data_IF_998778605695
#
_entry.id   IF_998778605695
#
_cell.length_a   1.000
_cell.length_b   1.000
_cell.length_c   1.000
_cell.angle_alpha   90.00
_cell.angle_beta   90.00
_cell.angle_gamma   90.00
#
_symmetry.space_group_name_H-M   'P 1'
#
loop_
_entity.id
_entity.type
_entity.pdbx_description
1 polymer ?
#
# COMPACT_ATOMS: atom_id res chain seq x y z
N UNK A 1 -7.04 7.02 4.64
CA UNK A 1 -6.15 8.12 4.90
C UNK A 1 -4.79 8.21 3.79
N UNK A 2 -4.55 9.20 3.16
CA UNK A 2 -3.72 9.03 2.29
C UNK A 2 -2.43 9.22 2.67
N UNK A 3 -1.19 8.81 2.17
CA UNK A 3 -0.42 8.57 3.03
C UNK A 3 1.45 9.30 2.36
N UNK A 4 1.15 9.47 1.26
CA UNK A 4 2.22 9.66 0.13
C UNK A 4 1.84 10.27 -1.35
N UNK A 5 1.98 11.28 -1.44
CA UNK A 5 2.04 12.16 -2.20
C UNK A 5 3.12 12.99 -3.84
N UNK A 6 2.87 12.57 -4.69
CA UNK A 6 3.92 13.05 -5.73
C UNK A 6 2.97 14.13 -6.67
N UNK A 7 3.33 15.07 -6.40
CA UNK A 7 2.29 16.18 -7.21
C UNK A 7 3.15 17.21 -8.11
N UNK A 8 2.65 17.99 -9.05
CA UNK A 8 3.56 19.04 -9.90
C UNK A 8 2.03 19.73 -9.99
N UNK A 9 2.40 21.26 -9.17
CA UNK A 9 1.67 22.20 -8.91
C UNK A 9 2.27 23.56 -9.52
N UNK A 10 1.84 23.98 -10.22
CA UNK A 10 1.75 26.02 -10.65
C UNK A 10 2.19 26.71 -9.41
N UNK A 11 3.44 27.34 -9.14
CA UNK A 11 3.85 28.15 -8.25
C UNK A 11 4.96 28.81 -8.63
N UNK A 12 4.89 29.71 -8.53
CA UNK A 12 6.48 31.36 -8.95
C UNK A 12 7.07 30.82 -7.53
N UNK A 13 8.47 31.00 -8.00
CA UNK A 13 9.57 31.34 -6.74
C UNK A 13 10.49 31.62 -7.31
N UNK A 14 11.12 32.13 -6.73
CA UNK A 14 12.54 32.82 -6.72
C UNK A 14 14.09 31.68 -6.34
N UNK A 15 14.32 32.17 -7.44
CA UNK A 15 15.59 30.85 -8.23
C UNK A 15 15.73 29.22 -8.02
N UNK A 16 16.34 28.85 -8.33
CA UNK A 16 15.70 26.89 -8.27
C UNK A 16 15.90 26.50 -7.32
N UNK A 17 14.97 25.54 -7.12
CA UNK A 17 14.71 25.02 -5.74
C UNK A 17 15.54 23.60 -6.22
N UNK A 18 16.62 23.53 -5.65
CA UNK A 18 17.17 21.93 -5.69
C UNK A 18 18.12 21.91 -4.35
N UNK A 19 18.78 20.58 -4.57
CA UNK A 19 19.72 19.86 -3.54
C UNK A 19 21.03 19.47 -4.99
N UNK A 20 21.18 20.71 -5.57
CA UNK A 20 21.71 20.67 -7.16
C UNK A 20 21.55 19.65 -8.50
N UNK A 21 22.28 18.95 -9.00
CA UNK A 21 21.72 18.07 -10.13
C UNK A 21 22.24 16.68 -10.82
N UNK A 22 21.92 16.04 -11.60
CA UNK A 22 21.77 15.02 -12.24
C UNK A 22 22.42 14.86 -13.43
N UNK A 23 23.31 15.02 -14.02
CA UNK A 23 24.07 15.01 -15.58
C UNK A 23 24.15 13.99 -15.86
N UNK A 24 23.83 13.45 -16.91
CA UNK A 24 24.03 12.46 -17.63
C UNK A 24 25.23 12.80 -18.86
N UNK A 25 26.31 12.59 -18.82
CA UNK A 25 27.05 12.97 -19.61
C UNK A 25 27.04 11.75 -20.84
N UNK A 26 27.53 12.00 -21.88
CA UNK A 26 27.70 11.02 -23.33
C UNK A 26 29.50 10.00 -23.01
N UNK A 27 29.72 9.10 -23.97
CA UNK A 27 31.15 8.41 -23.95
C UNK A 27 32.23 9.52 -24.51
N UNK A 28 31.27 10.97 -25.32
CA UNK A 28 32.35 11.88 -25.56
C UNK A 28 32.29 13.14 -24.84
N UNK A 29 31.74 12.76 -23.71
CA UNK A 29 32.04 14.13 -22.55
C UNK A 29 30.54 14.80 -23.14
N UNK A 30 29.69 14.68 -24.02
CA UNK A 30 28.96 15.92 -24.07
C UNK A 30 27.49 15.64 -23.05
N UNK A 31 27.24 16.49 -22.80
CA UNK A 31 25.77 16.30 -21.78
C UNK A 31 24.29 16.10 -22.57
N UNK A 32 23.97 15.04 -22.43
CA UNK A 32 22.72 14.18 -22.88
C UNK A 32 21.40 14.60 -22.41
N UNK A 33 21.68 15.26 -20.76
CA UNK A 33 20.33 15.82 -20.30
C UNK A 33 20.65 15.89 -18.63
N UNK A 34 20.27 16.98 -17.89
CA UNK A 34 20.11 17.44 -16.63
C UNK A 34 18.78 17.55 -16.14
N UNK A 35 18.83 17.41 -14.82
CA UNK A 35 17.50 16.94 -14.32
C UNK A 35 18.13 18.14 -12.40
N UNK A 36 17.03 18.44 -12.19
CA UNK A 36 17.32 19.05 -10.53
C UNK A 36 17.60 18.10 -9.71
N UNK A 37 18.09 17.99 -8.74
CA UNK A 37 17.98 17.01 -7.58
C UNK A 37 17.33 17.19 -6.34
N UNK A 38 16.35 16.77 -5.63
CA UNK A 38 15.26 16.88 -4.78
C UNK A 38 15.77 17.47 -3.97
N UNK A 39 14.77 18.35 -3.30
CA UNK A 39 15.67 19.28 -1.80
C UNK A 39 14.83 18.64 -0.86
N UNK A 40 15.70 18.29 -0.08
CA UNK A 40 14.83 17.68 1.36
C UNK A 40 14.16 19.30 2.14
N UNK A 41 12.63 19.13 2.57
CA UNK A 41 12.19 19.87 3.32
C UNK A 41 11.81 19.37 4.53
N UNK A 42 12.49 20.19 5.76
CA UNK A 42 12.41 19.62 7.02
C UNK A 42 10.97 20.33 7.57
N UNK A 43 10.18 19.22 8.03
CA UNK A 43 8.68 19.63 8.85
C UNK A 43 8.95 19.93 10.60
N UNK A 44 7.96 19.98 11.18
CA UNK A 44 7.97 20.46 12.79
C UNK A 44 8.24 18.78 13.04
N UNK A 45 7.89 17.70 12.21
CA UNK A 45 7.97 16.27 12.80
C UNK A 45 9.04 15.15 11.88
N UNK A 46 8.92 15.91 10.03
CA UNK A 46 9.44 14.79 9.63
C UNK A 46 10.27 15.73 8.52
N UNK A 47 11.17 14.64 8.14
CA UNK A 47 12.26 15.38 6.42
C UNK A 47 11.30 14.67 5.29
N UNK A 48 10.52 13.99 5.51
CA UNK A 48 9.90 13.26 4.28
C UNK A 48 9.44 13.78 3.11
N UNK A 49 9.59 14.98 2.99
CA UNK A 49 9.07 15.67 1.91
C UNK A 49 9.79 16.13 0.86
N UNK A 50 10.31 16.29 -0.39
CA UNK A 50 11.09 16.44 -1.22
C UNK A 50 10.53 17.27 -2.33
N UNK A 51 11.25 18.37 -2.32
CA UNK A 51 10.51 19.43 -3.64
C UNK A 51 12.25 19.73 -4.36
N UNK A 52 11.39 19.91 -6.05
CA UNK A 52 12.59 20.53 -7.04
C UNK A 52 11.39 21.26 -7.33
N UNK A 53 12.56 22.56 -8.57
CA UNK A 53 12.03 23.10 -8.86
C UNK A 53 11.70 22.25 -11.01
N UNK A 54 11.25 22.58 -11.42
CA UNK A 54 9.93 21.99 -12.88
C UNK A 54 10.73 22.68 -13.82
N UNK A 55 10.65 24.45 -13.86
CA UNK A 55 10.51 25.54 -14.66
C UNK A 55 10.75 26.66 -12.81
N UNK A 56 10.70 27.55 -13.88
CA UNK A 56 10.11 29.32 -12.67
C UNK A 56 9.44 29.34 -12.19
N UNK A 57 8.36 28.48 -12.43
CA UNK A 57 6.83 28.41 -11.96
C UNK A 57 6.11 27.39 -11.73
N UNK A 58 7.50 26.59 -12.09
CA UNK A 58 6.05 24.86 -11.74
C UNK A 58 7.41 24.27 -10.61
N UNK A 59 6.71 23.41 -9.61
CA UNK A 59 7.59 22.54 -8.77
C UNK A 59 7.08 21.05 -8.53
N UNK A 60 7.56 20.39 -8.20
CA UNK A 60 7.51 18.99 -8.00
C UNK A 60 8.13 18.50 -6.81
N UNK A 61 7.13 18.23 -6.14
CA UNK A 61 6.86 17.76 -4.44
C UNK A 61 6.51 16.17 -4.30
N UNK A 62 7.15 15.68 -3.51
CA UNK A 62 6.78 13.73 -2.80
C UNK A 62 7.01 14.16 -1.60
N UNK A 63 6.07 13.23 -0.94
CA UNK A 63 6.33 12.64 0.31
C UNK A 63 5.11 12.41 1.08
N UNK A 64 5.29 12.46 2.29
CA UNK A 64 4.08 12.18 3.39
C UNK A 64 3.66 13.57 3.96
N UNK A 65 3.03 14.33 3.06
CA UNK A 65 2.17 15.29 3.91
C UNK A 65 1.38 15.20 4.67
N UNK A 66 0.71 14.03 5.40
CA UNK A 66 -0.03 13.64 6.75
C UNK A 66 1.10 13.67 7.69
N UNK A 67 1.78 12.95 7.65
CA UNK A 67 3.04 12.43 8.36
C UNK A 67 3.66 14.21 8.67
N UNK A 68 4.22 14.74 7.81
CA UNK A 68 4.43 15.98 7.98
C UNK A 68 3.97 17.31 8.46
N UNK A 69 2.63 17.27 8.99
CA UNK A 69 1.52 18.22 9.30
C UNK A 69 1.82 17.72 10.95
N UNK A 70 1.08 16.34 11.05
CA UNK A 70 1.08 15.96 12.38
C UNK A 70 1.85 15.02 13.36
N UNK A 71 2.63 14.55 12.51
CA UNK A 71 3.79 14.04 13.08
C UNK A 71 3.56 12.12 12.76
N UNK A 72 2.54 12.12 12.34
CA UNK A 72 2.72 10.81 12.70
C UNK A 72 1.94 9.90 11.03
N UNK A 73 1.62 8.61 10.72
CA UNK A 73 0.95 7.80 9.83
C UNK A 73 0.24 7.00 10.90
N UNK A 74 -0.22 6.90 11.66
CA UNK A 74 -1.41 6.27 12.72
C UNK A 74 -2.63 6.11 11.80
N UNK A 75 -3.23 7.64 11.64
CA UNK A 75 -4.67 7.93 11.07
C UNK A 75 -4.11 9.16 10.08
N UNK A 76 -5.45 9.73 9.38
CA UNK A 76 -5.57 11.01 9.07
C UNK A 76 -6.34 10.88 7.95
N UNK A 77 -6.65 11.48 7.14
CA UNK A 77 -7.80 12.15 6.26
C UNK A 77 -7.77 11.26 4.98
N UNK A 78 -8.40 11.28 3.73
CA UNK A 78 -8.77 10.43 3.10
C UNK A 78 -8.97 11.44 1.68
N UNK A 79 -9.31 12.73 2.24
CA UNK A 79 -9.46 14.01 1.44
C UNK A 79 -8.22 14.42 0.75
N UNK A 80 -8.01 14.22 -0.08
CA UNK A 80 -6.80 14.79 -1.01
C UNK A 80 -6.34 16.25 -1.33
N UNK A 81 -7.65 16.67 -1.87
CA UNK A 81 -7.62 18.45 -1.90
C UNK A 81 -7.10 18.77 -0.51
N UNK A 82 -7.94 18.72 0.63
CA UNK A 82 -8.06 19.24 1.91
C UNK A 82 -6.76 19.11 2.33
N UNK A 83 -6.30 17.84 2.25
CA UNK A 83 -5.03 17.91 2.75
C UNK A 83 -3.74 18.11 1.54
N UNK A 84 -3.54 18.25 1.02
CA UNK A 84 -2.64 18.86 -0.19
C UNK A 84 -2.89 20.35 -0.28
N UNK A 85 -4.13 21.53 0.00
CA UNK A 85 -4.25 22.85 0.15
C UNK A 85 -3.31 22.86 1.38
N UNK A 86 -3.78 22.21 2.64
CA UNK A 86 -3.15 22.49 3.98
C UNK A 86 -1.38 22.66 4.25
N UNK A 87 -1.03 21.28 3.50
CA UNK A 87 0.42 21.41 3.42
C UNK A 87 0.64 22.21 2.50
N UNK A 88 0.52 22.74 1.37
CA UNK A 88 0.96 23.53 0.41
C UNK A 88 0.53 25.11 1.00
N UNK A 89 -0.84 25.20 1.71
CA UNK A 89 -0.82 26.31 2.47
C UNK A 89 0.79 26.93 3.84
N UNK A 90 1.14 25.49 4.49
CA UNK A 90 2.28 25.43 5.56
C UNK A 90 3.66 25.67 4.98
N UNK A 91 3.73 24.83 3.88
CA UNK A 91 5.34 24.56 2.42
C UNK A 91 5.18 26.26 2.28
N UNK A 92 4.17 27.07 2.05
CA UNK A 92 4.66 28.61 1.67
C UNK A 92 5.11 29.71 3.04
N UNK A 93 4.62 29.26 3.95
CA UNK A 93 5.10 29.72 5.04
C UNK A 93 6.72 29.40 5.30
N UNK A 94 7.34 29.09 4.84
CA UNK A 94 8.60 28.59 4.84
C UNK A 94 9.63 29.85 4.06
N UNK A 95 9.94 30.06 4.69
CA UNK A 95 10.48 31.48 3.81
C UNK A 95 11.72 31.17 3.34
N UNK A 96 12.77 30.61 3.82
CA UNK A 96 14.05 29.78 2.82
C UNK A 96 13.55 29.10 1.27
N UNK A 97 12.01 28.57 0.89
CA UNK A 97 12.28 27.98 -0.19
C UNK A 97 11.53 28.94 -0.73
N UNK A 98 11.82 30.21 -0.55
CA UNK A 98 11.24 31.59 -1.61
C UNK A 98 10.32 31.16 -2.76
N UNK A 99 8.92 30.95 -1.67
CA UNK A 99 7.82 30.24 -2.63
C UNK A 99 7.08 31.87 -2.74
N UNK A 100 6.84 32.51 -3.85
CA UNK A 100 5.96 33.71 -4.51
C UNK A 100 4.63 33.16 -4.97
N UNK A 101 4.10 32.27 -5.03
CA UNK A 101 2.58 32.01 -5.80
C UNK A 101 1.86 33.03 -6.14
N UNK A 102 1.02 33.39 -7.08
CA UNK A 102 0.82 34.44 -7.70
C UNK A 102 -0.94 33.76 -7.09
N UNK A 103 -1.82 34.80 -7.23
CA UNK A 103 -2.86 34.60 -6.61
C UNK A 103 -3.93 33.50 -7.68
N UNK A 104 -3.80 33.60 -8.51
CA UNK A 104 -4.28 32.52 -9.73
C UNK A 104 -3.59 30.99 -9.26
N UNK A 105 -2.34 30.90 -9.52
CA UNK A 105 -1.95 29.59 -8.80
C UNK A 105 -2.21 28.96 -7.54
N UNK A 106 -2.47 30.66 -6.49
CA UNK A 106 -3.39 29.47 -5.30
C UNK A 106 -4.69 29.00 -5.71
N UNK A 107 -4.92 29.56 -6.12
CA UNK A 107 -6.62 28.86 -6.51
C UNK A 107 -6.63 27.72 -6.80
N UNK A 108 -5.62 27.56 -8.40
CA UNK A 108 -5.39 26.55 -8.66
C UNK A 108 -5.48 25.18 -7.70
N UNK A 109 -4.70 25.43 -7.07
CA UNK A 109 -4.02 24.70 -5.71
C UNK A 109 -5.19 24.25 -4.86
N UNK A 110 -5.73 25.16 -4.51
CA UNK A 110 -6.95 25.33 -3.55
C UNK A 110 -7.80 24.55 -4.38
N UNK A 111 -8.39 24.64 -5.44
CA UNK A 111 -9.65 24.09 -6.20
C UNK A 111 -9.18 22.60 -7.07
N UNK A 112 -8.14 21.94 -6.26
CA UNK A 112 -7.27 20.67 -6.97
C UNK A 112 -7.05 20.68 -8.27
N UNK A 113 -6.82 21.53 -9.30
CA UNK A 113 -6.51 21.77 -10.40
C UNK A 113 -4.69 21.75 -10.88
N UNK A 114 -4.20 20.43 -10.02
CA UNK A 114 -2.93 20.26 -10.70
C UNK A 114 -2.35 18.72 -10.80
N UNK A 115 -1.74 18.09 -11.10
CA UNK A 115 -1.49 16.92 -11.45
C UNK A 115 -0.62 16.02 -10.54
N UNK A 116 -1.10 14.70 -10.46
CA UNK A 116 -0.65 13.83 -9.06
C UNK A 116 0.19 13.01 -9.88
N UNK A 117 1.39 12.06 -10.02
CA UNK A 117 1.62 10.83 -10.21
C UNK A 117 2.40 9.64 -9.30
N UNK A 118 1.74 10.10 -8.32
CA UNK A 118 1.94 9.07 -7.05
C UNK A 118 0.71 9.46 -5.91
N UNK A 119 -0.48 8.61 -5.73
CA UNK A 119 -0.42 8.74 -4.27
C UNK A 119 -1.12 7.23 -3.80
N UNK A 120 -0.66 7.02 -2.87
CA UNK A 120 -0.26 6.03 -1.42
C UNK A 120 -1.53 6.49 -0.39
N UNK A 121 -2.28 5.11 -0.72
CA UNK A 121 -3.48 5.30 0.08
C UNK A 121 -3.72 3.97 1.53
N UNK A 122 -4.37 4.34 2.51
CA UNK A 122 -4.47 3.34 3.35
C UNK A 122 -5.04 3.38 4.44
N UNK A 123 -5.69 1.94 4.57
CA UNK A 123 -7.00 1.50 5.39
C UNK A 123 -6.40 0.67 6.77
N UNK A 124 -6.81 1.00 7.94
CA UNK A 124 -6.81 0.01 8.66
C UNK A 124 -8.14 -0.74 9.58
N UNK A 125 -7.87 -1.94 9.78
CA UNK A 125 -9.06 -2.54 10.24
C UNK A 125 -8.19 -3.09 11.71
N UNK A 126 -8.67 -3.00 12.96
CA UNK A 126 -8.67 -3.45 14.00
C UNK A 126 -9.20 -4.77 14.40
N UNK A 127 -7.75 -5.55 14.94
CA UNK A 127 -8.37 -6.98 15.41
C UNK A 127 -8.29 -6.74 17.09
N UNK A 128 -8.68 -8.32 17.58
CA UNK A 128 -8.12 -7.67 18.74
C UNK A 128 -7.06 -7.65 19.87
N UNK A 129 -5.96 -7.85 19.11
CA UNK A 129 -4.31 -7.72 19.01
C UNK A 129 -3.49 -8.35 18.00
N UNK A 130 -2.27 -7.79 18.64
CA UNK A 130 -1.42 -7.76 17.60
C UNK A 130 -1.00 -9.48 17.09
N UNK A 131 -1.45 -10.57 17.96
CA UNK A 131 -1.12 -11.81 17.69
C UNK A 131 -2.16 -11.86 16.46
N UNK A 132 -3.19 -11.74 16.60
CA UNK A 132 -4.50 -11.65 15.71
C UNK A 132 -3.65 -11.31 14.55
N UNK A 133 -3.44 -9.81 14.59
CA UNK A 133 -2.97 -9.46 12.94
C UNK A 133 -2.11 -10.12 12.42
N UNK A 134 -0.92 -10.06 13.03
CA UNK A 134 -0.15 -11.31 12.60
C UNK A 134 -0.77 -12.72 12.08
N UNK A 135 -1.65 -13.63 12.30
CA UNK A 135 -2.51 -14.58 12.46
C UNK A 135 -2.88 -14.14 11.21
N UNK A 136 -3.77 -13.23 10.67
CA UNK A 136 -4.47 -12.68 9.42
C UNK A 136 -3.25 -12.25 8.51
N UNK A 137 -2.46 -12.02 8.92
CA UNK A 137 -0.97 -11.53 7.34
C UNK A 137 -0.70 -12.78 6.96
N UNK A 138 -0.11 -14.09 7.74
CA UNK A 138 0.09 -15.09 7.73
C UNK A 138 -0.68 -16.08 6.82
N UNK A 139 -2.21 -15.93 6.93
CA UNK A 139 -3.19 -16.82 6.57
C UNK A 139 -3.65 -16.02 5.24
N UNK A 140 -3.32 -14.80 5.02
CA UNK A 140 -3.33 -14.20 3.92
C UNK A 140 -2.36 -13.86 2.50
N UNK A 141 -0.99 -14.82 3.49
CA UNK A 141 -0.20 -15.13 1.98
C UNK A 141 -1.23 -16.18 1.43
N UNK A 142 -1.13 -17.26 2.16
CA UNK A 142 -1.68 -18.51 1.25
C UNK A 142 -2.77 -18.80 0.53
N UNK A 143 -4.00 -17.65 1.02
CA UNK A 143 -5.05 -17.52 0.64
C UNK A 143 -5.18 -16.46 -0.42
N UNK A 144 -4.99 -15.62 -0.35
CA UNK A 144 -5.46 -14.38 -1.04
C UNK A 144 -4.13 -13.99 -2.75
N UNK A 145 -4.64 -14.29 -3.51
CA UNK A 145 -4.01 -14.21 -4.72
C UNK A 145 -4.14 -13.02 -5.49
N UNK A 146 -3.62 -12.67 -6.69
CA UNK A 146 -4.13 -11.82 -7.69
C UNK A 146 -4.50 -12.68 -8.91
N UNK A 147 -5.64 -13.03 -9.81
CA UNK A 147 -5.89 -13.07 -10.88
C UNK A 147 -5.25 -13.93 -11.65
N UNK A 148 -4.02 -12.88 -12.38
CA UNK A 148 -3.53 -13.01 -13.18
C UNK A 148 -1.94 -12.77 -13.24
N UNK A 149 -1.43 -12.45 -11.31
CA UNK A 149 0.20 -12.60 -11.17
C UNK A 149 0.37 -13.34 -9.58
N UNK A 150 -1.00 -13.87 -9.31
CA UNK A 150 -0.29 -15.37 -8.42
C UNK A 150 -0.39 -14.87 -7.26
N UNK A 151 -0.02 -15.52 -5.97
CA UNK A 151 0.22 -15.15 -4.71
C UNK A 151 0.75 -14.01 -4.42
N UNK A 152 0.79 -13.83 -2.75
CA UNK A 152 1.90 -12.12 -2.40
C UNK A 152 3.17 -12.88 -2.03
N UNK A 153 3.61 -11.52 -2.33
CA UNK A 153 5.27 -11.86 -1.89
C UNK A 153 5.44 -11.21 -0.34
N UNK A 154 6.40 -11.84 0.49
CA UNK A 154 6.69 -11.13 1.31
C UNK A 154 8.03 -10.13 1.13
N UNK A 155 7.97 -8.82 2.19
CA UNK A 155 9.51 -8.41 2.18
C UNK A 155 9.50 -7.83 3.72
N UNK A 156 10.55 -8.70 4.57
CA UNK A 156 10.60 -8.54 6.22
C UNK A 156 8.73 -8.84 6.22
N UNK A 157 8.11 -8.53 7.54
CA UNK A 157 6.88 -8.63 7.76
C UNK A 157 5.34 -8.19 7.16
N UNK A 158 5.92 -7.29 6.14
CA UNK A 158 5.31 -6.85 5.08
C UNK A 158 4.77 -7.95 3.52
N UNK A 159 3.50 -8.15 3.53
CA UNK A 159 2.74 -9.08 2.50
C UNK A 159 2.75 -8.07 0.98
N UNK A 160 3.08 -8.22 -0.15
CA UNK A 160 2.50 -7.37 -1.06
C UNK A 160 1.90 -8.34 -2.22
N UNK A 161 1.36 -7.38 -2.85
CA UNK A 161 0.61 -7.81 -4.00
C UNK A 161 0.77 -6.96 -5.68
N UNK A 162 1.50 -7.50 -6.42
CA UNK A 162 1.48 -6.83 -7.22
C UNK A 162 2.76 -5.95 -7.63
N UNK A 163 3.82 -6.17 -6.43
CA UNK A 163 4.95 -5.80 -6.35
C UNK A 163 6.03 -5.46 -7.77
N UNK A 164 6.20 -4.55 -7.79
CA UNK A 164 7.07 -3.78 -8.98
C UNK A 164 6.02 -3.72 -10.36
N UNK A 165 5.01 -3.26 -10.16
CA UNK A 165 3.74 -3.42 -11.49
C UNK A 165 4.25 -1.66 -11.19
N UNK A 166 3.93 -0.99 -12.68
CA UNK A 166 4.40 0.41 -13.06
C UNK A 166 3.33 1.05 -12.74
N UNK A 167 1.95 0.32 -12.17
CA UNK A 167 0.64 0.84 -12.37
C UNK A 167 -0.29 0.69 -10.92
N UNK A 168 0.08 0.02 -10.36
CA UNK A 168 -0.33 0.19 -8.59
C UNK A 168 0.46 -1.19 -8.20
N UNK A 169 0.35 -1.27 -6.51
CA UNK A 169 0.68 -2.03 -5.24
C UNK A 169 0.06 -2.38 -4.21
N UNK A 170 -0.63 -3.21 -3.91
CA UNK A 170 -1.02 -3.28 -2.40
C UNK A 170 0.01 -4.22 -1.73
N UNK A 171 -0.01 -3.81 0.05
CA UNK A 171 0.54 -4.25 0.49
C UNK A 171 -0.32 -4.43 1.71
N UNK A 172 0.26 -5.46 2.80
CA UNK A 172 -0.57 -5.66 3.71
C UNK A 172 0.59 -5.73 5.56
N UNK A 173 0.80 -5.43 6.58
CA UNK A 173 1.24 -5.72 7.31
C UNK A 173 0.93 -4.97 9.14
N UNK A 174 1.43 -5.39 10.12
CA UNK A 174 1.40 -5.02 11.60
C UNK A 174 1.83 -3.84 11.63
N UNK A 175 0.78 -2.57 11.93
CA UNK A 175 1.18 -1.32 12.25
C UNK A 175 2.49 -1.54 13.53
N UNK A 176 1.50 -2.23 15.00
CA UNK A 176 2.16 -2.44 15.72
C UNK A 176 3.50 -2.81 15.48
N UNK A 177 3.99 -3.97 14.61
CA UNK A 177 5.19 -4.21 14.45
C UNK A 177 6.19 -3.00 13.32
N UNK A 178 5.40 -2.37 13.05
CA UNK A 178 5.98 -1.35 12.18
C UNK A 178 6.49 0.20 13.15
N UNK A 179 5.75 0.30 13.65
CA UNK A 179 6.20 1.39 14.62
C UNK A 179 7.47 0.95 15.58
N UNK A 180 7.45 0.03 16.08
CA UNK A 180 8.40 -0.61 16.90
C UNK A 180 9.71 -1.17 16.41
N UNK A 181 9.78 -0.65 14.86
CA UNK A 181 11.06 -1.58 14.28
C UNK A 181 12.41 -0.02 15.14
N UNK A 182 13.91 -0.68 14.65
CA UNK A 182 14.60 0.20 15.35
C UNK A 182 14.79 1.24 14.40
N UNK A 183 14.02 1.63 13.31
CA UNK A 183 14.00 2.40 11.92
C UNK A 183 12.71 3.08 12.02
N UNK A 184 11.49 3.10 12.60
CA UNK A 184 10.18 3.29 12.16
C UNK A 184 10.37 4.95 12.06
N UNK A 185 10.95 5.64 12.88
CA UNK A 185 10.88 7.05 12.60
C UNK A 185 9.82 7.67 13.26
N UNK A 186 8.82 7.10 14.21
CA UNK A 186 8.04 7.19 15.18
C UNK A 186 8.38 7.83 16.02
N UNK A 187 7.35 9.15 16.30
CA UNK A 187 8.37 9.62 17.73
C UNK A 187 8.01 9.65 18.93
N UNK A 188 8.79 9.32 19.68
CA UNK A 188 8.61 8.99 21.37
C UNK A 188 7.81 9.62 21.96
N UNK A 189 7.51 10.74 21.95
CA UNK A 189 6.64 11.93 22.64
C UNK A 189 5.18 11.32 21.99
N UNK A 190 5.03 10.74 20.77
CA UNK A 190 3.91 10.40 20.09
C UNK A 190 3.37 8.76 20.59
N UNK A 191 4.20 8.02 21.34
CA UNK A 191 3.81 6.64 21.98
C UNK A 191 3.83 6.35 23.14
N UNK A 192 1.91 7.32 23.18
CA UNK A 192 0.92 7.41 24.18
C UNK A 192 0.37 5.71 24.34
N UNK A 193 0.08 5.65 25.78
CA UNK A 193 -0.95 4.26 25.35
C UNK A 193 -2.17 4.09 24.82
N UNK A 194 -2.08 5.12 24.26
CA UNK A 194 -3.43 4.97 23.40
C UNK A 194 -3.38 4.86 21.55
N UNK A 195 -2.04 5.38 21.14
CA UNK A 195 -1.99 4.89 20.34
C UNK A 195 -1.18 4.18 19.79
N UNK A 196 -0.45 3.42 21.17
CA UNK A 196 -0.03 1.92 20.90
C UNK A 196 -0.94 0.82 21.32
N UNK A 197 -2.09 0.89 21.62
CA UNK A 197 -2.75 0.09 21.75
C UNK A 197 -3.79 0.10 20.51
N UNK A 198 -3.60 1.21 19.53
CA UNK A 198 -4.47 1.63 18.41
C UNK A 198 -3.32 0.36 17.17
N UNK A 199 -2.04 0.67 17.42
CA UNK A 199 -1.09 0.70 16.23
C UNK A 199 -0.88 -1.02 16.26
N UNK A 200 -0.99 -1.91 17.90
CA UNK A 200 -1.16 -2.93 17.99
C UNK A 200 -1.76 -3.63 17.77
N UNK A 201 -3.24 -2.73 17.13
CA UNK A 201 -4.48 -3.96 16.98
C UNK A 201 -4.67 -3.81 15.08
N UNK A 202 -3.70 -2.88 14.82
CA UNK A 202 -4.05 -2.71 13.43
C UNK A 202 -3.36 -3.47 12.22
N UNK A 203 -4.11 -3.78 11.49
CA UNK A 203 -3.98 -4.15 10.32
C UNK A 203 -3.83 -3.53 9.45
N UNK A 204 -2.79 -2.96 8.82
CA UNK A 204 -2.83 -2.12 7.39
C UNK A 204 -2.72 -2.71 6.66
N UNK A 205 -3.53 -2.07 5.43
CA UNK A 205 -3.97 -2.34 3.90
C UNK A 205 -3.27 -0.53 3.14
N UNK A 206 -2.53 -0.97 2.41
CA UNK A 206 -1.68 0.13 1.47
C UNK A 206 -1.94 0.17 -0.16
N UNK A 207 -2.65 0.89 -0.60
CA UNK A 207 -2.91 0.99 -2.32
C UNK A 207 -1.76 2.01 -2.70
N UNK A 208 -0.92 2.12 -3.45
CA UNK A 208 0.25 2.52 -4.00
C UNK A 208 -0.23 2.84 -5.59
N UNK A 209 -1.15 4.02 -5.83
CA UNK A 209 -1.33 4.29 -7.13
C UNK A 209 -0.47 5.05 -7.69
N UNK A 210 0.15 4.69 -9.11
CA UNK A 210 1.49 5.10 -10.38
C UNK A 210 0.58 5.82 -11.26
N UNK A 211 1.12 7.23 -12.03
CA UNK A 211 0.51 7.81 -13.27
C UNK A 211 0.15 7.36 -13.80
N UNK A 212 0.32 5.92 -14.61
CA UNK A 212 -0.45 5.04 -15.45
C UNK A 212 -1.77 4.63 -15.09
N UNK A 213 -2.31 4.85 -13.70
CA UNK A 213 -2.95 3.96 -13.29
C UNK A 213 -4.23 5.07 -12.63
N UNK A 214 -3.68 6.19 -12.09
CA UNK A 214 -4.37 7.54 -11.99
C UNK A 214 -4.53 8.25 -13.36
N UNK A 215 -4.11 8.24 -14.41
CA UNK A 215 -4.17 8.58 -15.34
C UNK A 215 -5.54 8.29 -16.32
N UNK A 216 -5.59 6.26 -16.24
CA UNK A 216 -6.62 6.26 -16.66
C UNK A 216 -8.09 6.16 -16.08
N UNK A 217 -7.62 6.12 -14.81
CA UNK A 217 -8.78 6.27 -13.98
C UNK A 217 -9.27 7.82 -13.99
N UNK A 218 -8.70 8.70 -14.47
CA UNK A 218 -8.76 10.48 -14.41
C UNK A 218 -8.57 11.25 -13.29
N UNK A 219 -8.23 10.10 -12.23
CA UNK A 219 -7.60 10.80 -10.89
C UNK A 219 -5.91 11.40 -10.42
N UNK A 220 -5.62 11.52 -11.83
CA UNK A 220 -4.62 12.02 -11.66
C UNK A 220 -4.81 13.49 -11.96
N UNK A 221 -6.03 14.11 -11.31
CA UNK A 221 -5.80 15.63 -11.03
C UNK A 221 -6.64 15.27 -9.90
N UNK A 222 -6.65 16.11 -8.70
CA UNK A 222 -7.16 15.83 -7.37
C UNK A 222 -8.23 16.59 -7.47
N UNK A 223 -8.99 17.83 -8.33
CA UNK A 223 -10.38 18.02 -8.38
C UNK A 223 -11.10 16.89 -8.51
N UNK A 224 -10.82 16.07 -9.32
CA UNK A 224 -11.77 14.88 -9.53
C UNK A 224 -11.56 14.12 -8.31
N UNK A 225 -10.98 14.26 -7.13
CA UNK A 225 -11.35 13.04 -6.03
C UNK A 225 -12.34 13.79 -5.01
N UNK A 226 -13.22 12.90 -4.04
CA UNK A 226 -14.09 13.11 -3.40
C UNK A 226 -13.50 12.01 -2.50
N UNK A 227 -14.10 12.91 -0.75
CA UNK A 227 -13.77 12.10 0.29
C UNK A 227 -13.63 10.87 0.13
N UNK A 228 -14.58 10.06 -0.58
CA UNK A 228 -14.35 8.67 -0.49
C UNK A 228 -13.68 8.14 -1.33
N UNK A 229 -13.29 8.59 -2.68
CA UNK A 229 -12.27 7.94 -3.86
C UNK A 229 -11.54 6.91 -3.05
N UNK A 230 -10.49 7.29 -2.10
CA UNK A 230 -9.64 7.17 -1.66
C UNK A 230 -10.03 5.64 -0.83
N UNK A 231 -11.03 5.68 -0.30
CA UNK A 231 -11.38 4.65 0.25
C UNK A 231 -11.43 3.52 -0.94
N UNK A 232 -12.60 4.24 -1.60
CA UNK A 232 -13.39 3.50 -2.51
C UNK A 232 -12.03 2.45 -3.50
N UNK A 233 -11.25 3.52 -3.93
CA UNK A 233 -10.10 2.89 -4.70
C UNK A 233 -9.40 1.11 -3.76
N UNK A 234 -9.09 1.85 -2.60
CA UNK A 234 -8.14 0.75 -1.88
C UNK A 234 -9.19 -0.77 -1.71
N UNK A 235 -10.75 -0.26 -1.46
CA UNK A 235 -11.97 -1.42 -1.41
C UNK A 235 -11.78 -2.17 -2.76
N UNK A 236 -11.76 -1.41 -3.92
CA UNK A 236 -11.98 -2.34 -5.11
C UNK A 236 -10.55 -2.80 -4.99
N UNK A 237 -9.48 -2.46 -4.63
CA UNK A 237 -8.24 -3.43 -5.00
C UNK A 237 -8.08 -4.49 -4.50
N UNK A 238 -9.05 -4.21 -3.21
CA UNK A 238 -9.21 -5.88 -2.57
C UNK A 238 -10.02 -6.97 -2.79
N UNK A 239 -11.42 -6.09 -3.61
CA UNK A 239 -11.82 -7.31 -4.16
C UNK A 239 -11.81 -8.09 -5.42
N UNK A 240 -10.76 -7.00 -5.86
CA UNK A 240 -9.50 -7.86 -7.33
C UNK A 240 -9.03 -8.83 -6.50
N UNK A 241 -8.80 -9.13 -5.65
CA UNK A 241 -8.28 -10.29 -4.94
C UNK A 241 -8.87 -11.82 -4.78
N UNK A 242 -8.79 -13.14 -6.18
CA UNK A 242 -9.21 -13.91 -5.40
C UNK A 242 -8.69 -14.50 -3.91
N UNK A 243 -9.79 -14.89 -3.58
CA UNK A 243 -9.53 -16.24 -2.01
C UNK A 243 -9.83 -17.28 -2.29
N UNK A 244 -8.54 -18.15 -2.05
CA UNK A 244 -9.49 -19.52 -1.98
C UNK A 244 -9.89 -19.83 -0.66
N UNK A 245 -11.33 -20.05 -0.67
CA UNK A 245 -11.89 -20.61 0.62
C UNK A 245 -11.65 -21.97 0.95
N UNK A 246 -11.27 -22.97 0.07
CA UNK A 246 -10.94 -24.42 0.81
C UNK A 246 -9.39 -24.41 1.07
N UNK A 247 -9.14 -24.46 2.16
CA UNK A 247 -8.04 -25.21 2.61
C UNK A 247 -7.74 -26.68 2.37
N UNK A 248 -9.33 -27.66 1.98
CA UNK A 248 -9.04 -28.81 1.80
C UNK A 248 -10.41 -29.17 1.18
N UNK A 249 -10.37 -30.23 -0.22
CA UNK A 249 -12.12 -30.48 -0.52
C UNK A 249 -12.69 -31.32 0.76
N UNK A 250 -14.35 -30.92 0.64
CA UNK A 250 -15.21 -32.03 1.97
C UNK A 250 -14.98 -33.77 1.42
N UNK A 251 -15.28 -34.31 2.27
CA UNK A 251 -15.51 -35.74 1.91
C UNK A 251 -16.35 -35.30 0.34
N UNK A 252 -17.33 -35.31 0.81
CA UNK A 252 -18.22 -34.95 -0.47
C UNK A 252 -18.07 -34.69 -2.00
N UNK A 253 -17.06 -33.45 -2.03
CA UNK A 253 -16.68 -33.29 -2.82
C UNK A 253 -14.84 -33.94 -3.51
N UNK A 254 -14.77 -35.39 -2.69
CA UNK A 254 -13.47 -35.91 -2.88
C UNK A 254 -14.51 -37.03 -3.44
N UNK A 255 -15.42 -37.44 -3.32
CA UNK A 255 -16.12 -38.14 -4.02
C UNK A 255 -16.45 -37.71 -5.37
N UNK A 256 -17.23 -36.82 -5.72
CA UNK A 256 -17.51 -36.18 -7.01
C UNK A 256 -15.93 -36.60 -7.86
N UNK A 257 -14.75 -36.65 -7.27
CA UNK A 257 -13.63 -36.17 -8.59
C UNK A 257 -13.45 -37.68 -8.65
N UNK A 258 -12.93 -37.43 -10.15
CA UNK A 258 -12.42 -38.90 -10.46
C UNK A 258 -11.23 -39.19 -9.98
N UNK A 259 -11.25 -40.89 -9.92
CA UNK A 259 -10.50 -41.35 -8.66
C UNK A 259 -8.66 -40.91 -9.18
N UNK A 260 -8.43 -40.97 -10.36
CA UNK A 260 -7.67 -40.79 -10.55
C UNK A 260 -6.94 -39.09 -9.81
N UNK A 261 -7.74 -38.11 -10.17
CA UNK A 261 -7.84 -36.99 -9.75
C UNK A 261 -7.21 -36.43 -8.29
N UNK A 262 -8.38 -37.10 -7.68
CA UNK A 262 -8.53 -37.84 -6.34
C UNK A 262 -7.51 -38.05 -5.84
N UNK A 263 -6.38 -39.25 -6.11
CA UNK A 263 -5.20 -39.59 -6.05
C UNK A 263 -4.04 -38.62 -5.81
N UNK A 264 -3.81 -37.59 -7.23
CA UNK A 264 -3.44 -36.45 -7.32
C UNK A 264 -3.18 -35.71 -6.21
N UNK A 265 -4.62 -35.04 -5.98
CA UNK A 265 -4.64 -34.70 -5.12
C UNK A 265 -4.42 -35.01 -3.24
N UNK A 266 -4.63 -36.09 -3.34
CA UNK A 266 -3.72 -36.75 -2.01
C UNK A 266 -2.49 -36.44 -1.69
N UNK A 267 -1.58 -36.97 -3.02
CA UNK A 267 -0.36 -36.89 -2.81
C UNK A 267 -0.06 -35.32 -2.70
N UNK A 268 -0.88 -34.58 -3.49
CA UNK A 268 -0.62 -32.91 -2.93
C UNK A 268 -0.65 -32.55 -2.09
N UNK A 269 -1.82 -33.14 -1.26
CA UNK A 269 -2.59 -32.74 0.19
C UNK A 269 -0.93 -33.12 0.72
N UNK A 270 -1.07 -34.13 0.70
CA UNK A 270 0.26 -34.83 1.69
C UNK A 270 1.67 -34.03 1.69
N UNK A 271 1.74 -32.89 0.72
CA UNK A 271 2.93 -32.57 0.42
C UNK A 271 3.93 -32.90 -0.74
N UNK A 272 3.63 -33.62 -1.48
CA UNK A 272 4.43 -34.26 -2.56
C UNK A 272 4.52 -33.24 -3.68
N UNK A 273 5.53 -33.34 -4.64
CA UNK A 273 6.06 -32.41 -5.75
C UNK A 273 5.15 -32.98 -7.14
N UNK A 274 4.22 -32.82 -7.35
CA UNK A 274 3.49 -33.35 -8.52
C UNK A 274 3.84 -33.61 -9.61
N UNK A 275 4.73 -32.28 -9.55
CA UNK A 275 5.47 -32.33 -11.14
C UNK A 275 6.39 -32.93 -11.04
N UNK A 276 7.10 -33.42 -10.23
CA UNK A 276 8.07 -34.98 -10.19
C UNK A 276 7.56 -35.83 -10.25
N UNK A 277 6.08 -35.84 -9.97
CA UNK A 277 5.69 -37.02 -9.94
C UNK A 277 4.68 -37.61 -11.77
N UNK A 278 4.34 -36.31 -12.23
CA UNK A 278 3.14 -36.88 -13.11
C UNK A 278 3.87 -36.10 -14.74
N UNK A 279 3.99 -36.77 -15.58
CA UNK A 279 3.85 -35.88 -17.07
C UNK A 279 3.39 -34.27 -16.76
N UNK A 280 4.39 -33.92 -17.32
CA UNK A 280 3.80 -32.33 -17.91
C UNK A 280 2.10 -32.51 -18.77
N UNK A 281 1.61 -33.20 -19.59
CA UNK A 281 0.30 -33.24 -20.05
C UNK A 281 -0.54 -33.68 -19.23
N UNK A 282 -0.38 -34.79 -17.80
CA UNK A 282 -1.09 -34.73 -16.92
C UNK A 282 -1.49 -33.94 -15.71
N UNK A 283 -0.02 -33.22 -15.48
CA UNK A 283 -0.16 -32.17 -14.27
C UNK A 283 -1.06 -31.54 -14.91
N UNK A 284 -0.71 -30.52 -15.83
CA UNK A 284 -1.88 -29.28 -16.29
C UNK A 284 -3.51 -29.93 -16.49
N UNK A 285 -3.76 -31.10 -16.87
CA UNK A 285 -5.28 -31.54 -16.84
C UNK A 285 -5.91 -31.49 -15.42
N UNK A 286 -5.05 -32.18 -14.44
CA UNK A 286 -5.44 -32.38 -13.17
C UNK A 286 -4.98 -30.83 -12.60
N UNK A 287 -4.09 -30.34 -12.89
CA UNK A 287 -4.59 -28.77 -12.04
C UNK A 287 -5.95 -27.86 -13.02
N UNK A 288 -6.16 -28.08 -13.95
CA UNK A 288 -7.21 -27.43 -14.62
C UNK A 288 -8.62 -27.71 -14.12
N UNK A 289 -8.49 -29.76 -13.29
CA UNK A 289 -10.24 -29.81 -12.70
C UNK A 289 -9.87 -29.53 -11.76
N UNK A 290 -8.70 -29.42 -10.40
CA UNK A 290 -8.60 -29.07 -9.13
C UNK A 290 -9.09 -27.57 -8.87
N UNK A 291 -8.59 -26.83 -9.74
CA UNK A 291 -8.20 -25.16 -10.10
C UNK A 291 -10.40 -24.78 -10.03
N UNK A 292 -10.96 -25.60 -10.42
CA UNK A 292 -12.32 -25.42 -10.30
C UNK A 292 -12.90 -25.52 -9.06
N UNK A 293 -12.17 -25.99 -8.13
CA UNK A 293 -12.59 -26.57 -6.37
C UNK A 293 -11.55 -25.47 -5.40
N UNK A 294 -10.78 -24.19 -6.39
CA UNK A 294 -9.86 -23.16 -6.02
C UNK A 294 -8.41 -24.29 -5.35
N UNK A 295 -8.26 -25.34 -5.73
CA UNK A 295 -7.12 -25.54 -5.51
C UNK A 295 -5.66 -26.00 -6.62
N UNK A 296 -4.59 -24.80 -6.17
CA UNK A 296 -3.88 -24.91 -6.93
C UNK A 296 -2.30 -25.96 -6.78
N UNK A 297 -2.52 -27.04 -7.55
CA UNK A 297 -1.48 -28.36 -7.23
C UNK A 297 0.06 -27.86 -7.66
N UNK A 298 0.04 -26.55 -8.80
CA UNK A 298 1.48 -25.89 -8.25
C UNK A 298 2.08 -25.28 -7.43
N UNK A 299 1.68 -25.74 -6.45
CA UNK A 299 2.02 -24.57 -5.04
C UNK A 299 2.14 -25.64 -4.00
N UNK A 300 3.32 -26.22 -3.57
CA UNK A 300 3.61 -27.09 -2.44
C UNK A 300 3.16 -27.16 -1.23
N UNK A 301 2.81 -27.74 -0.59
CA UNK A 301 2.02 -27.81 0.51
C UNK A 301 3.11 -27.90 1.49
N UNK A 302 3.47 -26.61 2.81
CA UNK A 302 4.16 -26.91 3.54
C UNK A 302 3.88 -28.18 4.79
N UNK A 303 4.57 -29.43 4.92
CA UNK A 303 3.86 -30.66 5.56
C UNK A 303 4.23 -31.13 7.12
N UNK A 304 5.05 -29.74 7.28
CA UNK A 304 4.93 -29.77 8.73
C UNK A 304 4.05 -29.80 10.04
N UNK A 305 3.02 -29.42 9.58
CA UNK A 305 1.72 -29.60 10.13
C UNK A 305 1.15 -31.31 9.44
N UNK A 306 0.87 -32.26 10.38
CA UNK A 306 -0.29 -33.81 10.23
C UNK A 306 -1.20 -33.20 10.13
N UNK A 307 -1.70 -33.62 9.25
CA UNK A 307 -3.24 -33.66 8.49
C UNK A 307 -4.32 -33.91 9.98
N UNK A 308 -4.24 -33.79 11.11
CA UNK A 308 -5.42 -33.58 11.76
C UNK A 308 -7.00 -34.35 11.21
N UNK A 309 -7.42 -34.94 11.55
CA UNK A 309 -8.49 -35.15 11.83
C UNK A 309 -9.40 -34.38 12.42
N UNK A 310 -8.73 -33.36 13.39
CA UNK A 310 -9.44 -32.16 13.48
C UNK A 310 -10.13 -31.29 12.95
N UNK A 311 -11.66 -31.51 13.04
CA UNK A 311 -12.38 -30.27 12.42
C UNK A 311 -11.41 -28.95 12.63
N UNK A 312 -10.87 -27.95 11.49
CA UNK A 312 -9.86 -26.72 11.94
C UNK A 312 -11.08 -26.21 12.36
N UNK A 313 -11.03 -25.44 13.36
CA UNK A 313 -12.03 -24.47 13.96
C UNK A 313 -11.49 -23.31 13.63
N UNK A 314 -12.42 -22.91 12.31
CA UNK A 314 -12.03 -21.91 11.46
C UNK A 314 -12.35 -20.78 12.53
N UNK A 315 -11.71 -20.48 13.18
CA UNK A 315 -11.72 -18.78 14.24
C UNK A 315 -11.68 -17.71 13.08
N UNK A 316 -12.98 -17.20 12.57
CA UNK A 316 -13.56 -16.16 11.89
C UNK A 316 -12.74 -14.75 13.05
N UNK A 317 -11.62 -14.07 12.26
CA UNK A 317 -10.96 -13.30 12.75
C UNK A 317 -11.85 -11.78 12.64
N UNK A 318 -12.76 -11.12 13.44
CA UNK A 318 -13.06 -10.16 13.26
C UNK A 318 -12.73 -9.17 12.73
N UNK A 319 -12.40 -8.36 11.95
CA UNK A 319 -11.66 -7.35 11.66
C UNK A 319 -13.35 -5.63 11.44
N UNK A 320 -12.70 -4.77 12.34
CA UNK A 320 -13.57 -3.54 12.18
C UNK A 320 -13.15 -2.42 11.71
N UNK A 321 -13.66 -2.29 10.92
CA UNK A 321 -12.70 -0.77 9.86
C UNK A 321 -12.50 0.45 11.29
N UNK A 322 -11.24 0.93 11.01
CA UNK A 322 -10.50 1.45 12.03
C UNK A 322 -10.71 2.94 11.14
N UNK A 323 -11.74 3.82 12.18
CA UNK A 323 -11.88 5.36 11.83
C UNK A 323 -10.70 6.30 12.86
N UNK A 324 -10.89 7.48 12.83
CA UNK A 324 -10.13 8.37 13.42
C UNK A 324 -10.76 7.85 14.71
N UNK A 325 -10.13 7.42 15.67
CA UNK A 325 -10.61 7.73 17.15
C UNK A 325 -10.94 9.02 17.72
N UNK A 326 -12.04 9.10 18.37
CA UNK A 326 -12.75 10.41 19.40
C UNK A 326 -11.28 11.41 19.89
N UNK A 327 -10.62 10.33 20.84
CA UNK A 327 -9.36 10.95 21.60
C UNK A 327 -8.92 11.23 20.45
N UNK A 328 -7.71 11.01 19.53
CA UNK A 328 -7.14 11.57 18.25
C UNK A 328 -7.32 13.00 18.23
N UNK A 329 -9.12 13.49 18.36
CA UNK A 329 -9.31 14.77 18.08
C UNK A 329 -9.01 15.84 18.92
N UNK A 330 -9.60 14.67 20.13
CA UNK A 330 -9.07 16.01 21.37
C UNK A 330 -7.81 16.40 21.75
N UNK A 331 -6.84 15.22 21.30
CA UNK A 331 -5.48 15.39 21.58
C UNK A 331 -4.79 16.48 20.84
N UNK A 332 -5.34 17.07 19.35
CA UNK A 332 -5.35 17.59 18.26
C UNK A 332 -4.08 16.52 17.51
N UNK A 333 -4.42 15.61 17.53
CA UNK A 333 -3.04 14.61 16.47
C UNK A 333 -3.99 14.65 15.22
N UNK A 334 -5.01 15.12 14.52
CA UNK A 334 -5.29 15.06 13.07
C UNK A 334 -5.17 16.36 12.64
N UNK A 335 -4.58 16.19 11.80
CA UNK A 335 -3.94 17.42 10.61
C UNK A 335 -5.31 18.43 10.11
N UNK A 336 -6.49 17.81 9.72
CA UNK A 336 -7.37 17.69 8.66
C UNK A 336 -8.38 17.07 9.16
#
# INVERSE_FOLDING_TARGET
MIDWVTMKIACDHVGIISNGSVVKVSKDNEIEWTSLSWLQVAGSHDSNIVIRSLSDSQLEISGNPAKWLQGHNLFGTNDLNALCWLFFSKLTSIKELCLTPSVEQIRLIKDGLFTVSRVDINESWLLANRFEVLAWIRSAEQKIRLKHRGTGQFKGSTLYWGKGSTRWFLKCYSKGEEINRKNSGFPDSLRTPDMLSYADRALRLELTMKSNALRQEQLHIPANWNAETAKMLLLNSIQGLEMSNNFSLTNDVLATLPSRVRLAYAAWYNGDDLRQILSRPTFYRYRKHLKEYDIDISILRDVDREPSNVIPLIRVLEAVPAGIPAWAYEQGLVAC
#
